data_IF_281032427582
#
_entry.id   IF_281032427582
#
_cell.length_a   1.000
_cell.length_b   1.000
_cell.length_c   1.000
_cell.angle_alpha   90.00
_cell.angle_beta   90.00
_cell.angle_gamma   90.00
#
_symmetry.space_group_name_H-M   'P 1'
#
loop_
_entity.id
_entity.type
_entity.pdbx_description
1 polymer ?
#
# COMPACT_ATOMS: atom_id res chain seq x y z
N UNK A 1 15.84 -14.32 -29.42
CA UNK A 1 16.68 -14.09 -28.04
C UNK A 1 17.58 -15.30 -27.77
N UNK A 2 19.02 -14.42 -27.90
CA UNK A 2 20.44 -14.83 -27.86
C UNK A 2 20.68 -15.16 -26.08
N UNK A 3 20.15 -14.24 -25.54
CA UNK A 3 20.13 -14.38 -23.79
C UNK A 3 19.18 -15.02 -23.38
N UNK A 4 19.44 -15.36 -21.98
CA UNK A 4 18.53 -16.35 -21.16
C UNK A 4 17.03 -15.18 -20.74
N UNK A 5 16.37 -14.34 -21.41
CA UNK A 5 15.87 -13.29 -20.85
C UNK A 5 15.52 -12.66 -19.67
N UNK A 6 16.93 -12.20 -19.52
CA UNK A 6 17.14 -11.50 -18.62
C UNK A 6 17.13 -9.63 -19.04
N UNK A 7 16.58 -8.71 -18.10
CA UNK A 7 16.04 -7.49 -18.56
C UNK A 7 17.09 -6.74 -18.17
N UNK A 8 18.21 -7.42 -17.42
CA UNK A 8 19.35 -6.72 -17.47
C UNK A 8 20.45 -6.47 -18.69
N UNK A 9 19.86 -7.82 -19.55
CA UNK A 9 21.05 -8.37 -20.85
C UNK A 9 21.14 -7.34 -21.56
N UNK A 10 22.24 -6.93 -22.37
CA UNK A 10 22.58 -6.10 -23.53
C UNK A 10 21.21 -5.85 -24.07
N UNK A 11 20.89 -7.59 -25.05
CA UNK A 11 20.06 -7.13 -25.97
C UNK A 11 18.64 -6.77 -25.24
N UNK A 12 18.27 -7.04 -24.31
CA UNK A 12 17.03 -6.54 -23.64
C UNK A 12 17.63 -4.94 -22.89
N UNK A 13 18.31 -4.40 -22.84
CA UNK A 13 18.57 -2.78 -22.79
C UNK A 13 18.74 -2.43 -24.00
N UNK A 14 19.21 -3.18 -25.72
CA UNK A 14 18.95 -2.29 -26.43
C UNK A 14 17.30 -2.00 -27.16
N UNK A 15 16.67 -3.27 -26.48
CA UNK A 15 14.99 -3.25 -27.17
C UNK A 15 14.58 -1.59 -26.35
N UNK A 16 14.74 -1.94 -24.64
CA UNK A 16 14.74 -0.85 -24.15
C UNK A 16 14.79 0.22 -24.50
N UNK A 17 15.91 0.32 -24.95
CA UNK A 17 16.17 2.08 -25.74
C UNK A 17 15.22 2.56 -26.90
N UNK A 18 15.31 1.46 -27.49
CA UNK A 18 14.27 1.75 -28.51
C UNK A 18 13.47 1.99 -28.45
N UNK A 19 12.27 1.61 -27.16
CA UNK A 19 10.80 1.54 -26.90
C UNK A 19 10.17 2.46 -26.35
N UNK A 20 9.05 3.58 -26.37
CA UNK A 20 8.31 4.11 -25.79
C UNK A 20 7.83 3.61 -24.26
N UNK A 21 6.97 3.12 -24.54
CA UNK A 21 6.05 2.05 -23.34
C UNK A 21 6.16 1.21 -23.26
N UNK A 22 6.74 0.72 -22.08
CA UNK A 22 6.88 -0.69 -21.88
C UNK A 22 5.07 -0.99 -21.20
N UNK A 23 5.19 -2.52 -21.54
CA UNK A 23 3.93 -3.23 -20.68
C UNK A 23 4.34 -4.63 -20.74
N UNK A 24 3.68 -4.82 -19.17
CA UNK A 24 4.73 -5.87 -18.97
C UNK A 24 3.72 -6.65 -17.48
N UNK A 25 4.38 -7.70 -17.69
CA UNK A 25 4.07 -8.67 -15.79
C UNK A 25 5.35 -9.60 -15.56
N UNK A 26 6.56 -8.37 -14.70
CA UNK A 26 7.65 -9.61 -14.53
C UNK A 26 7.08 -10.03 -13.27
N UNK A 27 8.17 -11.28 -13.45
CA UNK A 27 8.18 -11.74 -11.76
C UNK A 27 7.90 -10.87 -10.59
N UNK A 28 7.29 -11.30 -9.83
CA UNK A 28 7.02 -9.95 -8.55
C UNK A 28 8.37 -10.15 -7.68
N UNK A 29 9.64 -10.70 -7.42
CA UNK A 29 10.40 -10.99 -6.78
C UNK A 29 11.81 -9.88 -7.36
N UNK A 30 11.42 -9.28 -8.74
CA UNK A 30 12.17 -8.67 -9.83
C UNK A 30 11.55 -6.88 -9.77
N UNK A 31 10.01 -7.38 -9.24
CA UNK A 31 9.17 -5.93 -9.64
C UNK A 31 10.09 -4.75 -8.87
N UNK A 32 10.45 -4.89 -8.09
CA UNK A 32 11.11 -3.50 -7.34
C UNK A 32 12.20 -2.85 -8.37
N UNK A 33 13.16 -3.98 -8.59
CA UNK A 33 14.34 -3.69 -9.66
C UNK A 33 13.81 -3.49 -11.31
N UNK A 34 13.22 -3.99 -11.60
CA UNK A 34 13.00 -3.88 -13.60
C UNK A 34 11.67 -2.05 -13.48
N UNK A 35 11.03 -1.74 -12.10
CA UNK A 35 10.63 -0.33 -11.69
C UNK A 35 11.47 0.69 -11.89
N UNK A 36 12.78 0.16 -10.90
CA UNK A 36 14.10 1.23 -10.99
C UNK A 36 14.42 0.92 -12.27
N UNK A 37 14.52 0.44 -13.19
CA UNK A 37 15.08 0.24 -14.75
C UNK A 37 14.42 1.35 -15.19
N UNK A 38 13.14 0.73 -15.28
CA UNK A 38 12.27 1.78 -16.14
C UNK A 38 12.00 3.20 -15.59
N UNK A 39 12.46 3.67 -14.89
CA UNK A 39 11.93 4.71 -14.37
C UNK A 39 13.55 5.56 -14.41
N UNK A 40 14.86 4.98 -14.57
CA UNK A 40 15.74 5.10 -14.83
C UNK A 40 16.40 5.60 -16.23
N UNK A 41 15.43 4.50 -17.17
CA UNK A 41 15.48 5.02 -18.57
C UNK A 41 14.38 5.66 -18.99
N UNK A 42 13.60 6.35 -18.11
CA UNK A 42 12.34 7.35 -18.21
C UNK A 42 11.46 6.94 -19.26
N UNK A 43 11.11 5.35 -19.19
CA UNK A 43 10.06 4.94 -20.11
C UNK A 43 8.71 5.29 -19.41
N UNK A 44 8.20 5.22 -20.27
CA UNK A 44 6.22 5.30 -20.34
C UNK A 44 6.28 3.44 -19.71
N UNK A 45 5.33 3.25 -18.56
CA UNK A 45 5.20 1.89 -18.21
C UNK A 45 3.22 1.30 -17.68
N UNK A 46 3.45 0.46 -18.13
CA UNK A 46 2.20 -0.22 -17.51
C UNK A 46 2.29 -1.38 -17.56
N UNK A 47 2.55 -1.67 -15.89
CA UNK A 47 3.22 -3.31 -15.30
C UNK A 47 2.33 -3.94 -14.46
N UNK A 48 2.02 -5.33 -14.61
CA UNK A 48 1.62 -6.16 -13.13
C UNK A 48 1.95 -6.07 -12.23
N UNK A 49 1.44 -5.88 -11.05
CA UNK A 49 2.22 -6.27 -10.17
C UNK A 49 1.11 -6.66 -8.72
N UNK A 50 1.37 -7.05 -7.32
CA UNK A 50 0.77 -6.77 -6.41
C UNK A 50 0.81 -5.78 -5.69
N UNK A 51 -0.35 -5.38 -5.09
CA UNK A 51 -0.90 -4.36 -4.60
C UNK A 51 0.11 -4.04 -2.79
N UNK A 52 0.96 -5.61 -2.75
CA UNK A 52 1.88 -5.23 -1.61
C UNK A 52 3.16 -4.37 -1.82
N UNK A 53 3.43 -4.41 -3.45
CA UNK A 53 4.44 -3.70 -3.35
C UNK A 53 4.29 -2.24 -3.32
N UNK A 54 3.14 -1.48 -3.01
CA UNK A 54 2.65 0.06 -3.01
C UNK A 54 3.94 0.12 -1.70
N UNK A 55 4.07 -0.36 -0.45
CA UNK A 55 4.64 -0.18 0.74
C UNK A 55 6.27 -0.64 0.24
N UNK A 56 6.49 -0.87 -0.69
CA UNK A 56 8.33 -0.96 -0.94
C UNK A 56 9.09 0.08 -1.19
N UNK A 57 10.17 0.15 -0.69
CA UNK A 57 11.31 1.18 -0.37
C UNK A 57 11.44 2.15 -1.52
N UNK A 58 11.43 1.21 -2.36
CA UNK A 58 11.63 1.89 -4.08
C UNK A 58 10.33 2.16 -4.77
N UNK A 59 9.01 1.65 -4.17
CA UNK A 59 8.32 2.08 -4.82
C UNK A 59 7.05 3.11 -4.70
N UNK A 60 7.06 3.21 -2.80
CA UNK A 60 6.34 4.31 -2.25
C UNK A 60 6.58 5.67 -2.57
N UNK A 61 7.96 6.19 -2.53
CA UNK A 61 8.61 7.15 -2.83
C UNK A 61 8.35 7.65 -4.48
N UNK A 62 8.03 6.88 -5.30
CA UNK A 62 8.10 7.37 -6.46
C UNK A 62 6.39 7.66 -6.37
N UNK A 63 5.59 7.02 -5.73
CA UNK A 63 4.03 6.80 -5.42
C UNK A 63 3.77 8.53 -4.90
N UNK A 64 4.30 8.44 -3.53
CA UNK A 64 4.17 10.03 -3.40
C UNK A 64 4.67 11.47 -3.62
N UNK A 65 5.95 11.02 -4.19
CA UNK A 65 6.27 12.20 -5.44
C UNK A 65 5.33 12.40 -6.69
N UNK A 66 4.47 11.59 -7.34
CA UNK A 66 3.47 11.34 -7.97
C UNK A 66 4.37 10.94 -9.20
N UNK A 67 5.21 10.16 -9.53
CA UNK A 67 6.12 9.58 -10.53
C UNK A 67 5.87 8.43 -11.03
N UNK A 68 4.64 7.73 -9.98
CA UNK A 68 4.25 6.52 -10.07
C UNK A 68 2.80 6.31 -9.41
N UNK A 69 1.93 5.57 -10.18
CA UNK A 69 0.48 4.97 -9.57
C UNK A 69 -0.36 4.38 -10.02
N UNK A 70 -1.63 3.70 -9.33
CA UNK A 70 -2.20 2.75 -10.16
C UNK A 70 -2.62 2.84 -10.80
N UNK A 71 -2.79 1.66 -11.99
CA UNK A 71 -4.00 1.98 -13.27
C UNK A 71 -5.43 1.51 -12.45
N UNK A 72 -6.30 1.37 -13.79
CA UNK A 72 -7.64 1.80 -13.43
C UNK A 72 -8.05 0.39 -12.93
N UNK A 73 -7.45 -0.30 -13.26
CA UNK A 73 -8.27 -1.81 -12.72
C UNK A 73 -7.15 -2.33 -11.65
N UNK A 74 -7.71 -2.89 -10.60
CA UNK A 74 -7.23 -3.33 -9.56
C UNK A 74 -8.20 -4.85 -9.22
N UNK A 75 -7.18 -5.82 -8.23
CA UNK A 75 -7.86 -6.85 -7.71
C UNK A 75 -8.25 -8.13 -8.15
N UNK A 76 -8.54 -8.97 -8.05
CA UNK A 76 -8.68 -10.68 -8.50
C UNK A 76 -8.24 -10.93 -10.16
N UNK A 77 -7.21 -11.23 -9.97
CA UNK A 77 -6.59 -11.55 -11.91
C UNK A 77 -6.81 -12.94 -12.25
N UNK A 78 -7.16 -13.57 -13.39
CA UNK A 78 -7.09 -15.10 -13.27
C UNK A 78 -5.72 -14.68 -14.51
N UNK A 79 -4.60 -16.12 -14.01
CA UNK A 79 -3.72 -16.26 -14.95
C UNK A 79 -3.37 -17.38 -15.60
N UNK A 80 -4.03 -17.82 -16.78
CA UNK A 80 -3.71 -19.00 -17.38
C UNK A 80 -2.65 -20.07 -17.21
N UNK A 81 -2.47 -21.37 -16.56
CA UNK A 81 -0.90 -21.96 -16.10
C UNK A 81 -0.67 -22.84 -17.19
N UNK A 82 0.22 -22.86 -17.61
CA UNK A 82 0.62 -24.10 -18.66
C UNK A 82 0.48 -25.31 -18.16
N UNK A 83 -0.07 -26.19 -18.83
CA UNK A 83 -0.06 -27.29 -18.38
C UNK A 83 0.63 -28.44 -17.53
N UNK A 84 2.18 -28.10 -17.73
CA UNK A 84 2.75 -28.95 -17.02
C UNK A 84 3.18 -28.04 -15.46
N UNK A 85 2.43 -27.21 -15.42
CA UNK A 85 2.93 -26.01 -14.17
C UNK A 85 2.28 -27.27 -12.62
N UNK A 86 2.66 -27.18 -11.37
CA UNK A 86 2.38 -27.86 -10.41
C UNK A 86 1.08 -27.40 -10.14
N UNK A 87 0.24 -28.44 -9.77
CA UNK A 87 -1.24 -28.65 -9.05
C UNK A 87 -1.12 -27.70 -7.84
N UNK A 88 -2.22 -26.42 -7.67
CA UNK A 88 -2.40 -25.79 -5.97
C UNK A 88 -3.76 -26.02 -5.94
N UNK A 89 -4.02 -25.97 -4.35
CA UNK A 89 -5.49 -26.20 -4.42
C UNK A 89 -6.29 -24.95 -4.61
N UNK A 90 -5.80 -23.66 -4.99
CA UNK A 90 -5.98 -22.58 -5.20
C UNK A 90 -6.25 -22.03 -6.79
N UNK A 91 -5.92 -22.99 -7.66
CA UNK A 91 -6.08 -23.33 -9.02
C UNK A 91 -7.67 -23.58 -9.23
N UNK A 92 -8.35 -22.89 -10.37
CA UNK A 92 -9.51 -22.90 -10.74
C UNK A 92 -9.56 -23.15 -12.31
N UNK A 93 -10.61 -23.56 -12.67
CA UNK A 93 -10.93 -23.60 -14.30
C UNK A 93 -11.95 -22.58 -14.76
N UNK A 94 -11.39 -21.79 -15.62
CA UNK A 94 -11.87 -20.52 -15.82
C UNK A 94 -11.87 -20.98 -17.49
N UNK A 95 -13.45 -20.99 -18.44
CA UNK A 95 -13.82 -21.15 -19.49
C UNK A 95 -12.56 -22.34 -19.86
N UNK A 96 -12.74 -23.61 -19.42
CA UNK A 96 -11.85 -24.69 -19.81
C UNK A 96 -10.72 -24.52 -19.76
N UNK A 97 -9.88 -23.77 -18.96
CA UNK A 97 -8.38 -23.56 -18.68
C UNK A 97 -7.60 -23.27 -17.06
N UNK A 98 -7.39 -23.91 -17.04
CA UNK A 98 -6.68 -24.27 -15.54
C UNK A 98 -6.06 -22.73 -15.00
N UNK A 99 -6.56 -22.03 -14.48
CA UNK A 99 -6.03 -20.67 -13.92
C UNK A 99 -5.85 -20.39 -12.36
N UNK A 100 -4.44 -19.86 -12.02
CA UNK A 100 -4.22 -19.32 -10.81
C UNK A 100 -5.02 -17.68 -10.37
N UNK A 101 -5.73 -17.82 -9.46
CA UNK A 101 -6.58 -16.45 -8.76
C UNK A 101 -5.62 -15.60 -8.37
N UNK A 102 -5.15 -14.56 -8.11
CA UNK A 102 -4.48 -13.56 -7.43
C UNK A 102 -5.29 -12.22 -7.11
N UNK A 103 -5.99 -12.26 -5.94
CA UNK A 103 -7.06 -11.10 -5.33
C UNK A 103 -6.22 -9.65 -5.28
N UNK A 104 -4.81 -10.03 -5.35
CA UNK A 104 -4.26 -8.45 -4.62
C UNK A 104 -3.79 -7.79 -5.77
N UNK A 105 -4.51 -8.13 -7.39
CA UNK A 105 -2.96 -7.53 -8.55
C UNK A 105 -3.76 -6.25 -8.83
N UNK A 106 -2.62 -5.21 -9.47
CA UNK A 106 -3.06 -4.38 -9.90
C UNK A 106 -2.13 -3.83 -11.01
N UNK A 107 -2.44 -2.83 -11.78
CA UNK A 107 -1.17 -2.22 -12.90
C UNK A 107 -1.07 -1.11 -11.94
N UNK A 108 0.27 -1.27 -11.95
CA UNK A 108 1.43 0.13 -12.07
C UNK A 108 1.79 1.13 -13.01
N UNK A 109 1.51 2.31 -13.19
CA UNK A 109 1.35 3.08 -14.49
C UNK A 109 2.28 4.60 -13.93
N UNK A 110 3.02 5.31 -14.92
CA UNK A 110 3.37 6.99 -14.66
C UNK A 110 2.33 7.27 -15.97
N UNK A 111 1.59 6.73 -17.09
CA UNK A 111 0.91 7.03 -17.57
C UNK A 111 -0.41 7.56 -17.23
N UNK A 112 -0.95 8.74 -17.43
CA UNK A 112 -2.06 9.47 -16.95
C UNK A 112 -3.08 8.57 -17.43
N UNK A 113 -4.55 8.38 -16.83
CA UNK A 113 -5.65 7.97 -17.09
C UNK A 113 -6.87 8.73 -16.33
N UNK A 114 -8.02 8.67 -16.56
CA UNK A 114 -9.45 9.41 -15.78
C UNK A 114 -9.56 9.14 -14.81
N UNK A 115 -9.88 8.18 -14.21
CA UNK A 115 -9.78 7.88 -12.96
C UNK A 115 -8.72 8.42 -12.09
N UNK A 116 -7.48 8.96 -12.23
CA UNK A 116 -6.52 9.33 -11.36
C UNK A 116 -6.66 11.02 -11.32
N UNK A 117 -7.52 11.61 -11.98
CA UNK A 117 -7.86 12.84 -12.00
C UNK A 117 -9.66 13.24 -11.46
N UNK A 118 -10.20 12.42 -10.93
CA UNK A 118 -11.37 12.15 -10.38
C UNK A 118 -11.32 12.26 -9.09
N UNK A 119 -11.70 13.21 -8.31
CA UNK A 119 -11.79 13.62 -7.31
C UNK A 119 -12.88 12.79 -6.54
N UNK A 120 -12.52 12.08 -5.23
CA UNK A 120 -13.83 11.67 -4.57
C UNK A 120 -15.05 12.64 -4.07
N UNK A 121 -15.94 12.30 -3.79
CA UNK A 121 -17.27 13.07 -3.18
C UNK A 121 -16.57 12.82 -1.39
N UNK A 122 -17.14 13.54 -0.79
CA UNK A 122 -16.64 13.64 1.17
C UNK A 122 -17.95 13.53 1.49
N UNK A 123 -18.57 13.07 2.00
CA UNK A 123 -19.58 13.65 2.72
C UNK A 123 -20.19 13.40 4.08
N UNK A 124 -18.73 12.84 4.87
CA UNK A 124 -18.71 12.86 6.42
C UNK A 124 -18.12 13.80 6.98
N UNK A 125 -18.13 14.33 8.16
CA UNK A 125 -17.63 15.54 9.31
C UNK A 125 -17.01 14.67 10.03
N UNK A 126 -15.75 15.40 10.82
CA UNK A 126 -15.05 15.36 11.97
C UNK A 126 -15.62 16.10 12.92
N UNK A 127 -15.64 17.32 13.22
CA UNK A 127 -16.66 18.31 14.32
C UNK A 127 -17.93 17.17 14.38
N UNK A 128 -17.68 17.26 16.00
CA UNK A 128 -18.85 16.14 16.30
C UNK A 128 -19.19 15.02 16.27
N UNK A 129 -18.32 14.18 15.50
CA UNK A 129 -18.11 12.80 15.43
C UNK A 129 -16.58 12.79 15.38
N UNK A 130 -15.67 12.82 16.46
CA UNK A 130 -14.38 12.59 17.00
C UNK A 130 -13.59 11.12 17.30
N UNK A 131 -14.88 11.17 18.01
CA UNK A 131 -15.03 9.27 18.56
C UNK A 131 -15.42 8.12 17.45
N UNK A 132 -15.35 8.73 16.26
CA UNK A 132 -15.02 7.76 15.14
C UNK A 132 -13.90 7.62 14.27
N UNK A 133 -12.96 8.70 14.90
CA UNK A 133 -11.88 9.28 13.77
C UNK A 133 -10.91 9.13 15.43
N UNK A 134 -10.16 7.82 15.72
CA UNK A 134 -9.25 7.27 17.10
C UNK A 134 -8.14 8.33 16.28
N UNK A 135 -7.33 9.16 17.52
CA UNK A 135 -5.80 9.24 17.31
C UNK A 135 -4.80 8.11 17.20
N UNK A 136 -3.62 8.21 16.39
CA UNK A 136 -2.97 7.27 16.72
C UNK A 136 -1.41 7.75 17.85
N UNK A 137 -1.38 6.82 18.74
CA UNK A 137 -0.42 7.28 19.99
C UNK A 137 0.89 7.83 19.37
N UNK A 138 1.43 6.76 18.45
CA UNK A 138 2.49 7.40 17.87
C UNK A 138 2.77 7.96 16.38
N UNK A 139 1.80 8.50 15.65
CA UNK A 139 1.93 9.23 14.45
C UNK A 139 0.98 10.85 14.56
N UNK A 140 0.96 11.46 14.01
CA UNK A 140 0.01 12.69 14.68
C UNK A 140 -1.00 13.04 13.85
N UNK A 141 -2.20 11.66 13.45
CA UNK A 141 -2.55 11.37 12.47
C UNK A 141 -3.73 10.96 13.04
N UNK A 142 -5.18 11.34 12.32
CA UNK A 142 -6.04 10.06 12.77
C UNK A 142 -6.81 8.71 12.03
N UNK A 143 -6.95 7.79 12.54
CA UNK A 143 -7.52 6.61 11.66
C UNK A 143 -8.61 7.39 11.00
N UNK A 144 -8.74 6.53 9.62
CA UNK A 144 -9.93 6.47 8.87
C UNK A 144 -9.93 5.59 8.39
N UNK A 145 -10.67 4.41 8.52
CA UNK A 145 -10.47 2.56 8.34
C UNK A 145 -10.90 2.74 7.03
N UNK A 146 -11.79 3.40 6.54
CA UNK A 146 -12.11 3.33 5.38
C UNK A 146 -12.34 4.61 4.37
N UNK A 147 -12.10 4.49 3.11
CA UNK A 147 -11.83 5.88 1.91
C UNK A 147 -13.36 6.65 2.22
N UNK A 148 -14.71 5.67 2.39
CA UNK A 148 -15.69 6.62 1.93
C UNK A 148 -15.93 7.42 3.58
N UNK A 149 -15.37 6.89 4.49
CA UNK A 149 -15.44 7.81 5.86
C UNK A 149 -14.45 9.07 5.74
N UNK A 150 -14.10 9.59 5.57
CA UNK A 150 -12.88 10.65 5.10
C UNK A 150 -13.72 11.98 5.24
N UNK A 151 -13.78 12.75 5.87
CA UNK A 151 -14.17 13.74 6.70
C UNK A 151 -13.68 14.86 5.89
N UNK A 152 -15.07 15.69 5.39
CA UNK A 152 -14.64 16.84 4.53
C UNK A 152 -13.95 18.02 5.07
N UNK A 153 -13.86 18.30 6.03
CA UNK A 153 -13.99 19.58 7.30
C UNK A 153 -12.69 18.69 8.10
N UNK A 154 -11.62 18.39 8.28
CA UNK A 154 -10.82 18.07 9.00
C UNK A 154 -9.45 18.68 8.01
N UNK A 155 -8.34 19.52 8.30
CA UNK A 155 -7.12 19.82 7.95
C UNK A 155 -6.31 18.97 8.50
N UNK A 156 -5.77 17.85 9.39
CA UNK A 156 -5.25 17.12 9.80
C UNK A 156 -4.57 16.56 8.64
N UNK A 157 -3.53 15.45 9.02
CA UNK A 157 -3.58 14.25 8.62
C UNK A 157 -4.21 13.13 9.04
N UNK A 158 -4.47 12.40 7.96
CA UNK A 158 -5.28 11.36 8.02
C UNK A 158 -4.66 9.33 7.30
N UNK A 159 -4.42 8.59 8.48
CA UNK A 159 -4.38 7.61 8.09
C UNK A 159 -5.48 7.08 7.65
N UNK A 160 -5.37 6.89 5.68
CA UNK A 160 -6.09 5.57 5.20
C UNK A 160 -5.86 3.86 4.62
N UNK A 161 -6.45 3.16 4.43
CA UNK A 161 -6.06 2.12 3.95
C UNK A 161 -5.13 2.47 2.50
N UNK A 162 -4.28 1.79 2.54
CA UNK A 162 -3.09 1.07 1.12
C UNK A 162 -4.03 1.53 -0.49
N UNK A 163 -5.19 0.65 0.19
CA UNK A 163 -6.44 0.32 -1.10
C UNK A 163 -6.91 2.00 -1.65
N UNK A 164 -6.57 3.10 -0.55
CA UNK A 164 -7.14 4.53 -1.08
C UNK A 164 -6.34 4.87 -2.53
N UNK A 165 -5.48 4.59 -2.92
CA UNK A 165 -4.50 4.86 -4.10
C UNK A 165 -5.12 4.39 -5.17
N UNK A 166 -5.92 3.42 -5.17
CA UNK A 166 -6.97 3.28 -6.39
C UNK A 166 -7.88 4.34 -6.83
N UNK A 167 -8.41 5.32 -6.26
CA UNK A 167 -9.49 6.72 -6.06
C UNK A 167 -8.58 7.63 -5.42
N UNK A 168 -7.16 7.80 -5.21
CA UNK A 168 -6.58 9.02 -5.22
C UNK A 168 -6.43 9.77 -6.39
N UNK A 169 -7.03 11.19 -6.35
CA UNK A 169 -6.76 12.31 -6.78
C UNK A 169 -5.18 13.30 -6.28
N UNK A 170 -4.56 13.56 -6.95
CA UNK A 170 -3.73 14.05 -6.36
C UNK A 170 -3.88 16.11 -6.57
N UNK A 171 -5.04 16.03 -7.06
CA UNK A 171 -5.52 18.01 -7.10
C UNK A 171 -6.24 17.98 -6.17
N UNK A 172 -6.55 16.31 -5.17
CA UNK A 172 -7.38 16.46 -3.95
C UNK A 172 -6.86 16.17 -2.63
N UNK A 173 -5.74 15.41 -2.68
CA UNK A 173 -5.27 15.16 -1.74
C UNK A 173 -3.44 15.00 -1.78
N UNK A 174 -2.72 15.19 -0.59
CA UNK A 174 -1.45 15.07 -0.71
C UNK A 174 -0.90 14.04 0.10
N UNK A 175 0.16 12.97 -0.30
CA UNK A 175 0.41 12.44 0.56
C UNK A 175 1.50 12.14 1.29
N UNK A 176 1.22 12.39 2.32
CA UNK A 176 2.31 12.53 3.30
C UNK A 176 3.47 11.37 3.94
N UNK A 177 3.27 10.58 3.45
CA UNK A 177 3.55 9.35 4.09
C UNK A 177 3.07 7.99 4.41
N UNK A 178 3.87 6.84 4.62
CA UNK A 178 3.24 5.21 5.34
C UNK A 178 3.60 5.05 6.55
N UNK A 179 2.61 4.58 7.19
CA UNK A 179 2.56 4.10 8.65
C UNK A 179 3.66 3.01 9.08
N UNK A 180 4.85 2.80 8.71
CA UNK A 180 5.39 1.56 8.07
C UNK A 180 6.57 1.51 9.28
N UNK A 181 6.72 2.36 10.23
CA UNK A 181 8.00 2.43 11.37
C UNK A 181 9.17 1.98 10.68
N UNK A 182 9.50 1.78 9.51
CA UNK A 182 10.95 1.74 9.06
C UNK A 182 11.63 3.03 8.60
N UNK A 183 13.04 2.93 8.46
CA UNK A 183 13.95 3.84 8.87
C UNK A 183 14.04 4.67 7.32
N UNK A 184 13.94 3.58 6.70
CA UNK A 184 13.82 3.94 4.68
C UNK A 184 12.90 4.92 4.63
N UNK A 185 11.66 5.23 5.28
CA UNK A 185 10.84 5.77 5.09
C UNK A 185 11.07 7.40 6.10
N UNK A 186 10.51 8.80 5.08
CA UNK A 186 10.51 10.11 5.88
C UNK A 186 9.43 9.99 7.22
N UNK A 187 8.39 9.39 6.73
CA UNK A 187 7.11 9.15 7.50
C UNK A 187 7.60 8.44 9.34
N UNK A 188 8.29 8.84 10.43
CA UNK A 188 8.44 8.24 11.25
C UNK A 188 7.23 8.46 12.08
N UNK A 189 7.36 7.05 13.19
CA UNK A 189 6.42 7.57 14.36
C UNK A 189 6.56 8.19 15.50
N UNK A 190 6.57 8.57 15.89
CA UNK A 190 6.75 10.07 17.11
C UNK A 190 7.05 9.47 18.07
N UNK A 191 6.70 7.91 18.99
CA UNK A 191 7.01 7.34 19.67
C UNK A 191 7.15 5.89 19.46
N UNK A 192 8.40 4.94 19.46
CA UNK A 192 8.55 3.64 19.72
C UNK A 192 8.05 3.35 21.28
N UNK A 193 7.29 1.78 20.97
CA UNK A 193 7.42 1.45 22.10
C UNK A 193 8.34 0.25 22.70
N UNK A 194 8.58 0.50 24.12
CA UNK A 194 9.28 -0.45 24.98
C UNK A 194 9.31 -1.62 25.47
N UNK A 195 9.98 -3.16 25.00
CA UNK A 195 9.70 -4.12 25.45
C UNK A 195 8.04 -4.48 25.17
N UNK A 196 7.66 -3.84 24.03
CA UNK A 196 6.37 -4.27 23.54
C UNK A 196 5.63 -5.78 23.59
N UNK A 197 4.69 -6.39 24.05
CA UNK A 197 4.29 -7.20 24.22
C UNK A 197 2.59 -7.44 23.72
N UNK A 198 2.42 -8.33 22.58
CA UNK A 198 1.39 -9.05 21.93
C UNK A 198 0.31 -10.17 22.84
N UNK A 199 -0.42 -9.84 23.31
CA UNK A 199 -1.41 -10.47 23.99
C UNK A 199 -2.39 -11.46 22.41
N UNK A 200 -2.50 -12.51 22.84
CA UNK A 200 -3.39 -13.25 21.71
C UNK A 200 -4.51 -13.21 22.38
N UNK A 201 -5.84 -13.74 21.74
CA UNK A 201 -7.00 -14.00 21.96
C UNK A 201 -7.05 -15.07 22.78
N UNK A 202 -6.37 -16.36 22.68
CA UNK A 202 -6.44 -17.19 23.58
C UNK A 202 -5.89 -17.04 25.13
N UNK A 203 -5.27 -15.93 25.10
CA UNK A 203 -4.34 -15.66 26.11
C UNK A 203 -2.67 -16.23 26.50
N UNK A 204 -2.11 -16.47 24.94
CA UNK A 204 -0.55 -16.83 25.14
C UNK A 204 -0.51 -15.35 24.69
N UNK A 205 0.99 -15.13 25.20
CA UNK A 205 1.57 -14.14 24.64
C UNK A 205 2.68 -14.30 23.82
N UNK A 206 3.16 -13.10 22.82
CA UNK A 206 4.41 -12.94 21.75
C UNK A 206 5.09 -12.30 21.60
N UNK A 207 6.26 -11.88 21.40
CA UNK A 207 6.95 -10.73 20.80
C UNK A 207 5.98 -9.63 20.17
N UNK A 208 6.06 -8.01 20.67
CA UNK A 208 4.87 -7.09 19.97
C UNK A 208 6.06 -6.26 19.42
N UNK A 209 6.98 -6.64 18.72
CA UNK A 209 7.74 -5.28 18.57
C UNK A 209 7.61 -4.87 16.94
N UNK A 210 6.44 -5.94 16.49
CA UNK A 210 5.31 -5.11 15.06
C UNK A 210 4.54 -3.76 15.93
N UNK A 211 4.20 -3.78 16.81
CA UNK A 211 3.96 -2.46 16.94
C UNK A 211 4.54 -1.12 16.94
N UNK A 212 6.25 -1.61 16.66
CA UNK A 212 6.78 -0.12 15.99
C UNK A 212 7.03 -0.22 14.47
N UNK A 213 6.45 -0.90 13.92
CA UNK A 213 6.41 -1.26 12.39
C UNK A 213 4.96 -0.55 11.99
N UNK A 214 3.89 -0.19 12.87
CA UNK A 214 2.72 0.28 12.03
C UNK A 214 2.47 1.48 13.34
N UNK A 215 1.27 2.16 12.79
CA UNK A 215 0.41 2.91 13.98
C UNK A 215 -0.49 2.12 14.44
N UNK A 216 -0.83 2.60 15.90
CA UNK A 216 -1.27 2.21 16.72
C UNK A 216 -2.46 3.35 18.00
N UNK A 217 -2.71 2.80 18.32
CA UNK A 217 -4.50 3.28 18.79
C UNK A 217 -4.38 2.94 20.10
N UNK A 218 -4.38 3.53 21.31
CA UNK A 218 -4.60 3.46 22.70
C UNK A 218 -5.94 2.66 22.94
N UNK A 219 -6.56 1.89 23.73
CA UNK A 219 -7.98 1.52 24.67
C UNK A 219 -7.57 1.19 25.87
N UNK A 220 -8.64 1.61 26.52
CA UNK A 220 -9.19 1.48 27.66
C UNK A 220 -9.80 0.47 28.17
N UNK A 221 -10.11 -0.24 27.21
CA UNK A 221 -11.10 -1.69 27.74
C UNK A 221 -9.86 -3.09 27.13
N UNK A 222 -10.11 -4.11 27.16
CA UNK A 222 -9.59 -5.17 27.01
C UNK A 222 -10.19 -5.78 26.16
N UNK A 223 -9.95 -6.57 24.34
CA UNK A 223 -10.60 -6.38 23.31
C UNK A 223 -10.72 -7.84 23.82
N UNK A 224 -12.00 -8.93 23.19
CA UNK A 224 -11.58 -10.17 22.88
C UNK A 224 -10.80 -10.35 21.82
N UNK A 225 -10.02 -10.08 21.17
CA UNK A 225 -9.10 -10.13 20.19
C UNK A 225 -7.20 -9.51 20.80
N UNK A 226 -6.72 -9.51 19.50
CA UNK A 226 -5.33 -9.19 19.97
C UNK A 226 -5.53 -8.00 20.69
N UNK A 227 -4.31 -7.51 21.15
CA UNK A 227 -3.83 -6.41 22.01
C UNK A 227 -2.46 -6.65 22.31
N UNK A 228 -1.88 -5.41 22.55
CA UNK A 228 -0.16 -4.44 22.96
C UNK A 228 -0.53 -4.15 24.32
N UNK A 229 0.48 -4.00 24.94
CA UNK A 229 1.22 -4.01 26.33
C UNK A 229 2.46 -3.12 25.88
N UNK A 230 3.61 -2.59 26.77
CA UNK A 230 4.85 -1.65 26.27
C UNK A 230 5.04 -0.58 27.96
N UNK A 231 6.14 -1.10 28.34
CA UNK A 231 6.05 0.06 29.14
C UNK A 231 6.47 1.22 29.21
N UNK A 232 6.06 2.20 28.46
CA UNK A 232 6.13 3.53 28.18
C UNK A 232 4.38 3.24 27.31
N UNK A 233 3.62 2.72 26.98
CA UNK A 233 2.15 2.78 26.95
C UNK A 233 1.52 3.69 27.94
N UNK A 234 0.64 4.38 28.04
CA UNK A 234 -0.27 4.47 28.82
C UNK A 234 -1.53 3.88 29.04
N UNK A 235 -1.70 3.01 28.08
CA UNK A 235 -2.60 2.03 28.25
C UNK A 235 -2.63 1.19 27.27
N UNK A 236 -3.27 -0.12 27.36
CA UNK A 236 -3.09 -1.22 26.38
C UNK A 236 -3.59 -0.53 24.81
N UNK A 237 -2.55 -1.13 23.68
CA UNK A 237 -3.40 -0.12 22.41
C UNK A 237 -3.41 -1.68 21.58
N UNK A 238 -4.03 -1.45 20.11
CA UNK A 238 -3.97 -2.19 19.14
C UNK A 238 -3.00 -1.53 18.30
N UNK A 239 -2.69 -2.27 17.02
CA UNK A 239 -2.05 -2.34 15.97
C UNK A 239 -3.40 -2.02 15.04
N UNK A 240 -3.03 -1.06 13.56
CA UNK A 240 -3.45 -1.09 12.84
C UNK A 240 -2.77 -1.51 11.34
N UNK A 241 -3.25 -2.12 10.32
CA UNK A 241 -2.36 -2.25 9.42
C UNK A 241 -1.50 -0.82 8.21
N UNK A 242 -0.28 -1.08 8.18
CA UNK A 242 -0.07 0.35 7.20
C UNK A 242 -1.20 0.72 6.38
N UNK A 243 -1.41 2.03 7.08
CA UNK A 243 -2.04 3.36 6.67
C UNK A 243 -0.76 4.17 5.51
N UNK A 244 -1.50 5.23 4.82
CA UNK A 244 -0.96 5.98 3.98
C UNK A 244 -1.25 7.33 4.62
N UNK A 245 -0.78 7.78 5.04
CA UNK A 245 -0.99 9.68 5.35
C UNK A 245 -1.05 10.42 4.61
N UNK A 246 -2.27 10.67 4.35
CA UNK A 246 -3.02 11.60 3.34
C UNK A 246 -3.27 13.17 4.15
N UNK A 247 -3.46 13.97 3.41
CA UNK A 247 -3.95 15.70 3.59
C UNK A 247 -4.62 16.17 2.70
N UNK A 248 -5.73 16.54 2.34
CA UNK A 248 -6.85 17.19 2.14
C UNK A 248 -5.65 18.50 1.41
N UNK A 249 -5.97 18.78 -0.08
CA UNK A 249 -5.66 20.15 -0.64
C UNK A 249 -6.43 20.94 -0.42
N UNK A 250 -6.14 22.08 0.25
CA UNK A 250 -7.17 23.32 0.20
C UNK A 250 -7.81 23.89 -1.06
N UNK A 251 -8.64 23.60 -1.74
CA UNK A 251 -8.92 24.46 -3.00
C UNK A 251 -9.07 25.75 -2.91
N UNK A 252 -7.46 26.18 -3.26
CA UNK A 252 -7.43 27.58 -4.04
C UNK A 252 -8.95 27.97 -4.60
#
# INVERSE_FOLDING_TARGET
>A
MRCNGDFRSDEAISILLESDIVVTNPPFSLFREYIAQLMEYKKDLLVIGSMNAISYKEIFPLIKHNALWLGVTTGARAFILPKNAPEKSTDKIIDGKRCTVLGNTCWFTNITHSKRNQPIELYHTYRGHEENYPRYDNYDAIEVSKVKDIPCDYDGAMGVPITFLEKCCPDQFEILGITAGRDEFECRPSKRYKNPVQHNANGSTSNGSKANTRSTILIYRTPSGTYYTADNADSKFLIVYARILIKTKQRS
#
